data_IF_177017047138
#
_entry.id   IF_177017047138
#
_cell.length_a   1.000
_cell.length_b   1.000
_cell.length_c   1.000
_cell.angle_alpha   90.00
_cell.angle_beta   90.00
_cell.angle_gamma   90.00
#
_symmetry.space_group_name_H-M   'P 1'
#
loop_
_entity.id
_entity.type
_entity.pdbx_description
1 polymer ?
#
# COMPACT_ATOMS: atom_id res chain seq x y z
N UNK A 1 11.71 -9.75 -46.07
CA UNK A 1 12.18 -8.69 -45.21
C UNK A 1 11.54 -8.73 -43.38
N UNK A 2 12.79 -9.14 -42.68
CA UNK A 2 11.91 -9.19 -41.26
C UNK A 2 11.59 -8.16 -40.30
N UNK A 3 10.31 -8.17 -39.76
CA UNK A 3 9.97 -7.81 -38.95
C UNK A 3 10.74 -6.94 -37.65
N UNK A 4 11.36 -5.54 -37.65
CA UNK A 4 11.48 -5.21 -36.64
C UNK A 4 10.75 -4.71 -35.63
N UNK A 5 10.26 -5.59 -34.35
CA UNK A 5 10.19 -5.29 -33.14
C UNK A 5 10.48 -3.80 -32.88
N UNK A 6 9.94 -3.19 -32.36
CA UNK A 6 10.28 -1.77 -31.28
C UNK A 6 10.55 -2.31 -30.18
N UNK A 7 11.54 -2.68 -29.54
CA UNK A 7 11.63 -2.55 -28.05
C UNK A 7 11.98 -1.59 -27.89
N UNK A 8 11.83 -0.66 -27.54
CA UNK A 8 11.99 0.92 -26.65
C UNK A 8 11.20 1.07 -25.04
N UNK A 9 12.45 1.29 -24.12
CA UNK A 9 12.08 1.32 -23.49
C UNK A 9 13.04 0.59 -21.82
N UNK A 10 13.68 -0.21 -21.61
CA UNK A 10 13.81 -0.49 -20.61
C UNK A 10 13.71 -0.21 -19.28
N UNK A 11 12.63 -0.58 -18.47
CA UNK A 11 12.90 -0.53 -16.87
C UNK A 11 14.07 -0.75 -16.35
N UNK A 12 15.04 0.33 -15.82
CA UNK A 12 16.10 -0.24 -15.34
C UNK A 12 15.91 -0.48 -13.80
N UNK A 13 14.83 -1.04 -13.59
CA UNK A 13 14.28 -1.20 -11.79
C UNK A 13 13.73 -2.69 -11.81
N UNK A 14 14.09 -2.98 -10.72
CA UNK A 14 13.57 -4.63 -10.46
C UNK A 14 11.58 -4.59 -10.55
N UNK A 15 11.35 -5.64 -11.08
CA UNK A 15 9.87 -6.08 -11.67
C UNK A 15 9.61 -5.87 -9.98
N UNK A 16 8.56 -5.27 -9.96
CA UNK A 16 7.64 -5.16 -8.59
C UNK A 16 6.54 -6.44 -8.21
N UNK A 17 7.15 -7.09 -9.49
CA UNK A 17 6.38 -8.78 -9.17
C UNK A 17 7.29 -9.32 -8.66
N UNK A 18 8.32 -9.93 -8.38
CA UNK A 18 9.68 -9.99 -8.09
C UNK A 18 9.76 -9.42 -6.62
N UNK A 19 9.43 -8.15 -6.42
CA UNK A 19 9.36 -7.17 -4.80
C UNK A 19 7.92 -8.48 -4.38
N UNK A 20 6.99 -8.34 -4.79
CA UNK A 20 6.30 -9.03 -4.18
C UNK A 20 6.41 -10.71 -3.65
N UNK A 21 7.28 -11.31 -4.11
CA UNK A 21 7.71 -12.37 -3.73
C UNK A 21 8.42 -12.41 -2.37
N UNK A 22 9.03 -11.50 -2.93
CA UNK A 22 9.97 -11.29 -1.13
C UNK A 22 9.22 -10.77 0.23
N UNK A 23 8.75 -9.78 -0.16
CA UNK A 23 7.40 -9.18 0.97
C UNK A 23 6.83 -10.85 1.30
N UNK A 24 5.81 -11.16 0.26
CA UNK A 24 5.11 -12.50 1.22
C UNK A 24 6.56 -13.64 1.95
N UNK A 25 7.71 -13.80 1.47
CA UNK A 25 8.44 -14.45 2.55
C UNK A 25 8.75 -13.44 3.58
N UNK A 26 9.31 -11.81 3.61
CA UNK A 26 9.05 -11.45 4.61
C UNK A 26 8.03 -11.66 5.84
N UNK A 27 6.48 -11.37 5.07
CA UNK A 27 5.65 -11.70 5.93
C UNK A 27 5.55 -12.88 6.90
N UNK A 28 5.79 -14.38 6.43
CA UNK A 28 5.85 -15.22 6.39
C UNK A 28 7.01 -15.37 7.56
N UNK A 29 8.02 -14.88 7.37
CA UNK A 29 9.31 -14.93 8.73
C UNK A 29 8.90 -13.81 9.86
N UNK A 30 8.29 -12.75 9.44
CA UNK A 30 7.66 -12.05 10.68
C UNK A 30 6.36 -12.97 11.31
N UNK A 31 5.75 -13.37 11.23
CA UNK A 31 4.50 -14.09 11.86
C UNK A 31 5.40 -15.84 12.17
N UNK A 32 6.22 -16.36 11.64
CA UNK A 32 7.21 -17.25 12.29
C UNK A 32 7.90 -16.65 13.76
N UNK A 33 8.35 -15.50 13.55
CA UNK A 33 9.10 -14.70 14.65
C UNK A 33 8.29 -14.27 15.81
N UNK A 34 6.82 -14.10 15.26
CA UNK A 34 6.10 -13.63 16.32
C UNK A 34 5.68 -14.96 17.02
N UNK A 35 5.62 -15.93 16.61
CA UNK A 35 4.88 -16.96 17.02
C UNK A 35 6.39 -17.86 18.42
N UNK A 36 7.70 -17.33 17.18
CA UNK A 36 8.62 -17.89 18.67
C UNK A 36 8.97 -16.90 19.59
N UNK A 37 8.56 -15.42 19.44
CA UNK A 37 8.77 -14.26 20.78
C UNK A 37 7.55 -14.73 21.67
N UNK A 38 6.37 -15.34 21.31
CA UNK A 38 5.09 -15.73 22.12
C UNK A 38 5.54 -17.07 23.05
N UNK A 39 6.13 -17.61 22.24
CA UNK A 39 6.95 -19.42 22.95
C UNK A 39 7.95 -18.73 23.78
N UNK A 40 8.61 -18.00 23.57
CA UNK A 40 9.89 -17.42 24.21
C UNK A 40 9.36 -17.05 25.77
N UNK A 41 8.90 -16.03 25.48
CA UNK A 41 8.06 -15.20 26.74
C UNK A 41 7.56 -16.20 27.59
N UNK A 42 6.51 -17.30 26.94
CA UNK A 42 5.96 -18.28 28.01
C UNK A 42 6.77 -18.99 28.72
N UNK A 43 8.06 -19.39 27.78
CA UNK A 43 9.57 -19.98 28.94
C UNK A 43 9.63 -19.74 29.79
N UNK A 44 9.64 -18.18 29.65
CA UNK A 44 10.17 -16.99 30.20
C UNK A 44 9.01 -16.75 31.47
N UNK A 45 8.41 -16.75 31.23
CA UNK A 45 6.90 -16.60 32.48
C UNK A 45 6.85 -18.38 33.06
N UNK A 46 6.91 -19.25 32.71
CA UNK A 46 7.72 -20.88 33.42
C UNK A 46 8.71 -20.51 34.25
N UNK A 47 9.70 -20.15 33.48
CA UNK A 47 10.60 -19.91 34.55
C UNK A 47 11.02 -19.01 35.93
N UNK A 48 10.20 -17.70 36.03
CA UNK A 48 9.94 -17.21 36.74
C UNK A 48 8.97 -17.24 37.60
N UNK A 49 8.16 -18.24 37.28
CA UNK A 49 7.35 -19.22 38.48
C UNK A 49 7.56 -20.15 39.58
N UNK A 50 9.03 -20.84 39.02
CA UNK A 50 9.99 -21.57 39.43
C UNK A 50 11.25 -20.98 40.14
N UNK A 51 11.99 -19.79 39.19
CA UNK A 51 12.50 -19.25 40.55
C UNK A 51 12.23 -17.58 39.87
N UNK A 52 12.16 -17.00 40.80
CA UNK A 52 11.01 -15.40 40.87
C UNK A 52 12.63 -14.64 40.24
N UNK A 53 13.70 -14.57 40.78
CA UNK A 53 15.00 -13.71 40.62
C UNK A 53 15.62 -14.14 38.79
N UNK A 54 15.25 -15.02 38.51
CA UNK A 54 15.39 -15.31 37.06
C UNK A 54 14.75 -15.06 35.59
N UNK A 55 13.50 -14.95 36.38
CA UNK A 55 12.51 -14.36 35.33
C UNK A 55 12.82 -13.22 34.35
N UNK A 56 13.23 -11.78 35.23
CA UNK A 56 13.25 -10.67 35.04
C UNK A 56 14.85 -10.67 34.16
N UNK A 57 15.70 -11.20 34.60
CA UNK A 57 17.34 -11.26 33.67
C UNK A 57 16.73 -12.01 32.22
N UNK A 58 16.09 -13.10 32.48
CA UNK A 58 15.77 -13.72 30.99
C UNK A 58 15.35 -12.84 30.35
N UNK A 59 14.09 -12.20 30.37
CA UNK A 59 13.38 -11.32 29.45
C UNK A 59 14.17 -10.13 29.43
N UNK A 60 14.66 -9.49 29.77
CA UNK A 60 15.84 -8.33 29.69
C UNK A 60 16.97 -9.08 28.76
N UNK A 61 17.51 -10.25 29.12
CA UNK A 61 18.55 -10.88 27.59
C UNK A 61 17.90 -11.28 26.60
N UNK A 62 16.24 -11.32 26.67
CA UNK A 62 15.90 -12.23 24.85
C UNK A 62 15.75 -10.59 24.26
N UNK A 63 15.04 -10.23 24.86
CA UNK A 63 14.30 -8.57 24.21
C UNK A 63 15.69 -8.06 23.94
N UNK A 64 16.97 -7.76 24.73
CA UNK A 64 18.23 -7.49 23.92
C UNK A 64 18.65 -8.05 22.88
N UNK A 65 17.90 -9.18 22.85
CA UNK A 65 19.38 -10.44 22.26
C UNK A 65 19.21 -10.47 20.95
N UNK A 66 20.37 -10.63 20.26
CA UNK A 66 20.19 -10.62 18.27
C UNK A 66 19.05 -10.79 17.32
N UNK A 67 18.18 -11.92 18.09
CA UNK A 67 17.05 -11.92 17.64
C UNK A 67 16.01 -10.54 17.50
N UNK A 68 16.02 -10.04 18.33
CA UNK A 68 15.10 -9.06 18.31
C UNK A 68 15.50 -7.77 17.73
N UNK A 69 16.88 -7.93 17.44
CA UNK A 69 17.49 -6.46 16.32
C UNK A 69 17.17 -7.21 15.07
N UNK A 70 17.20 -8.71 14.81
CA UNK A 70 16.72 -9.30 13.30
C UNK A 70 15.45 -9.11 12.89
N UNK A 71 14.58 -9.02 14.06
CA UNK A 71 13.28 -8.91 13.58
C UNK A 71 13.08 -7.62 12.96
N UNK A 72 13.76 -6.13 13.50
CA UNK A 72 13.94 -5.11 13.81
C UNK A 72 14.39 -4.68 12.34
N UNK A 73 15.13 -5.46 11.66
CA UNK A 73 15.94 -5.73 10.70
C UNK A 73 15.38 -5.78 9.77
N UNK A 74 14.29 -6.94 9.45
CA UNK A 74 13.32 -7.40 8.51
C UNK A 74 12.61 -6.70 8.66
N UNK A 75 11.65 -5.48 10.00
CA UNK A 75 10.54 -5.18 9.68
C UNK A 75 11.45 -4.30 8.73
N UNK A 76 12.63 -3.25 8.97
CA UNK A 76 13.14 -2.45 7.76
C UNK A 76 13.14 -2.50 6.21
N UNK A 77 13.25 -4.02 6.23
CA UNK A 77 13.30 -4.53 5.14
C UNK A 77 11.95 -4.62 3.96
N UNK A 78 11.06 -4.69 4.87
CA UNK A 78 9.64 -4.62 4.57
C UNK A 78 9.14 -3.62 3.75
N UNK A 79 9.58 -2.74 5.33
CA UNK A 79 9.27 -1.19 4.57
C UNK A 79 10.02 -0.23 3.53
N UNK A 80 10.95 -0.86 3.33
CA UNK A 80 11.84 -0.17 1.83
C UNK A 80 10.95 -0.95 0.51
N UNK A 81 11.02 -2.36 0.81
CA UNK A 81 10.08 -3.02 -0.48
C UNK A 81 8.60 -2.84 -0.57
N UNK A 82 8.05 -2.60 0.52
CA UNK A 82 6.57 -2.39 0.79
C UNK A 82 6.29 -0.71 -0.08
N UNK A 83 7.53 0.21 0.10
CA UNK A 83 7.64 1.80 -0.40
C UNK A 83 7.77 1.41 -1.62
N UNK A 84 8.66 0.64 -2.25
CA UNK A 84 9.02 0.40 -3.97
C UNK A 84 8.17 -0.37 -4.25
N UNK A 85 7.04 -1.04 -3.95
CA UNK A 85 6.18 -2.00 -4.26
C UNK A 85 4.93 -1.26 -4.69
N UNK A 86 4.29 -0.11 -3.65
CA UNK A 86 3.57 0.52 -3.77
C UNK A 86 3.21 1.91 -4.88
N UNK A 87 5.06 2.38 -4.70
CA UNK A 87 4.89 3.58 -5.35
C UNK A 87 4.89 3.36 -7.35
N UNK A 88 5.76 2.24 -7.40
CA UNK A 88 5.77 1.19 -8.62
C UNK A 88 4.42 1.19 -9.43
N UNK A 89 3.32 0.20 -8.47
CA UNK A 89 2.18 -0.24 -9.21
C UNK A 89 1.41 0.66 -8.95
N UNK A 90 0.92 1.51 -7.90
CA UNK A 90 0.56 3.23 -8.07
C UNK A 90 0.40 4.43 -9.69
N UNK A 91 1.90 4.09 -10.13
CA UNK A 91 2.17 4.65 -10.93
C UNK A 91 1.82 3.59 -12.44
N UNK A 92 2.13 3.25 -12.02
CA UNK A 92 1.73 1.67 -13.75
C UNK A 92 0.38 1.71 -13.81
N UNK A 93 -0.80 1.87 -12.49
CA UNK A 93 -1.99 1.71 -12.56
C UNK A 93 -2.72 3.03 -13.35
N UNK A 94 -2.30 4.50 -12.57
CA UNK A 94 -2.26 5.59 -13.54
C UNK A 94 -1.40 5.18 -14.89
N UNK A 95 -0.53 4.88 -15.70
CA UNK A 95 -0.03 5.30 -16.51
C UNK A 95 -1.28 4.12 -17.35
N UNK A 96 -1.89 3.11 -16.75
CA UNK A 96 -2.37 2.08 -17.57
C UNK A 96 -4.01 1.94 -17.73
N UNK A 97 -4.24 3.23 -17.04
CA UNK A 97 -5.50 3.53 -17.30
C UNK A 97 -6.58 3.54 -18.34
N UNK A 98 -7.99 2.90 -18.17
CA UNK A 98 -8.77 2.73 -18.95
C UNK A 98 -9.77 3.59 -18.50
N UNK A 99 -11.04 3.50 -19.95
CA UNK A 99 -12.41 4.10 -19.58
C UNK A 99 -12.85 2.29 -19.20
N UNK A 100 -13.86 2.75 -18.28
CA UNK A 100 -14.35 1.63 -17.51
C UNK A 100 -15.73 1.53 -18.76
N UNK A 101 -16.30 0.41 -19.24
CA UNK A 101 -17.45 0.56 -20.17
C UNK A 101 -18.98 0.30 -19.32
N UNK A 102 -19.62 1.16 -19.56
CA UNK A 102 -20.99 1.65 -18.91
C UNK A 102 -20.63 2.09 -17.47
N UNK A 103 -18.98 2.31 -17.06
CA UNK A 103 -18.84 2.70 -16.35
C UNK A 103 -18.95 4.40 -16.53
N UNK A 104 -19.06 5.16 -14.75
CA UNK A 104 -18.87 6.70 -15.44
C UNK A 104 -17.76 6.78 -14.44
N UNK A 105 -16.43 6.28 -14.28
CA UNK A 105 -15.49 6.49 -14.04
C UNK A 105 -14.23 5.21 -15.08
N UNK A 106 -12.74 6.00 -14.44
CA UNK A 106 -11.90 4.90 -15.17
C UNK A 106 -11.17 4.01 -14.48
N UNK A 107 -10.57 2.81 -14.77
CA UNK A 107 -9.98 1.75 -13.87
C UNK A 107 -9.14 2.31 -13.20
N UNK A 108 -8.08 3.82 -13.12
CA UNK A 108 -7.45 3.75 -12.22
C UNK A 108 -7.93 3.97 -11.02
N UNK A 109 -9.16 4.52 -10.90
CA UNK A 109 -9.79 4.52 -9.34
C UNK A 109 -9.97 3.21 -8.82
N UNK A 110 -10.34 2.27 -9.56
CA UNK A 110 -10.15 1.04 -8.76
C UNK A 110 -9.10 0.20 -8.50
N UNK A 111 -8.14 0.30 -9.89
CA UNK A 111 -6.51 -0.18 -9.27
C UNK A 111 -5.86 0.96 -8.37
N UNK A 112 -5.92 1.70 -8.32
CA UNK A 112 -5.21 2.51 -7.47
C UNK A 112 -5.28 2.12 -6.14
N UNK A 113 -6.45 1.79 -5.75
CA UNK A 113 -7.00 2.08 -4.39
C UNK A 113 -6.89 0.43 -4.13
N UNK A 114 -7.17 -0.60 -4.76
CA UNK A 114 -6.42 -1.83 -5.19
C UNK A 114 -4.99 -1.85 -4.29
N UNK A 115 -4.14 -1.71 -5.04
CA UNK A 115 -2.47 -1.20 -4.20
C UNK A 115 -2.84 -0.76 -3.16
N UNK A 116 -3.14 0.33 -2.86
CA UNK A 116 -3.07 1.04 -1.60
C UNK A 116 -3.63 0.28 -0.19
N UNK A 117 -4.95 -0.45 -0.44
CA UNK A 117 -5.44 -1.03 0.30
C UNK A 117 -4.47 -2.61 0.80
N UNK A 118 -3.91 -3.18 -0.61
CA UNK A 118 -3.31 -4.54 -0.46
C UNK A 118 -2.13 -4.14 0.57
N UNK A 119 -0.96 -3.11 -0.01
CA UNK A 119 0.02 -2.56 1.19
C UNK A 119 -0.30 -2.35 2.46
N UNK A 120 -1.50 -2.02 2.61
CA UNK A 120 -1.74 -1.29 4.17
C UNK A 120 -2.18 -2.47 4.96
N UNK A 121 -2.65 -3.48 3.84
CA UNK A 121 -3.27 -4.82 4.98
C UNK A 121 -2.06 -5.81 4.75
N UNK A 122 -1.13 -5.56 4.19
CA UNK A 122 -0.22 -6.66 4.45
C UNK A 122 0.95 -5.72 5.85
N UNK A 123 0.68 -4.56 5.74
CA UNK A 123 1.57 -3.73 6.62
C UNK A 123 0.92 -3.95 7.79
N UNK A 124 -0.34 -4.26 7.92
CA UNK A 124 -0.71 -4.32 9.79
C UNK A 124 -0.40 -6.10 9.79
N UNK A 125 0.04 -7.17 8.81
CA UNK A 125 -0.03 -8.65 8.91
C UNK A 125 1.68 -8.50 9.43
N UNK A 126 1.95 -6.92 9.30
CA UNK A 126 3.61 -7.26 9.89
C UNK A 126 3.23 -7.62 11.55
N UNK A 127 2.53 -7.13 12.44
CA UNK A 127 2.16 -6.53 14.04
C UNK A 127 3.07 -5.55 14.41
N UNK A 128 3.34 -4.75 13.57
CA UNK A 128 4.81 -3.38 13.70
C UNK A 128 3.72 -2.40 13.67
N UNK A 129 3.41 -1.26 14.54
CA UNK A 129 2.72 0.16 14.17
C UNK A 129 4.16 0.53 13.77
N UNK A 130 4.97 0.46 13.47
CA UNK A 130 6.31 1.11 12.88
C UNK A 130 6.27 0.73 11.37
N UNK A 131 5.50 -0.49 10.90
CA UNK A 131 5.71 -0.60 9.39
C UNK A 131 4.10 -0.32 9.01
N UNK A 132 3.31 -0.29 9.69
CA UNK A 132 1.61 0.51 9.43
C UNK A 132 1.85 2.23 9.45
N UNK A 133 2.87 2.70 10.03
CA UNK A 133 2.88 4.05 10.06
C UNK A 133 3.64 4.20 8.85
N UNK A 134 4.82 3.85 8.83
CA UNK A 134 5.48 3.97 7.18
C UNK A 134 4.81 3.84 5.83
N UNK A 135 3.76 2.88 5.89
CA UNK A 135 3.23 2.74 4.54
C UNK A 135 1.99 3.52 4.64
N UNK A 136 1.21 3.88 5.54
CA UNK A 136 -0.05 4.78 6.21
C UNK A 136 0.59 5.82 5.13
N UNK A 137 2.32 6.61 5.63
CA UNK A 137 2.49 7.83 5.02
C UNK A 137 2.82 7.69 3.84
N UNK A 138 2.96 6.73 3.24
CA UNK A 138 3.34 6.44 1.69
C UNK A 138 2.36 6.25 0.79
N UNK A 139 1.32 6.07 1.26
CA UNK A 139 -0.22 5.57 0.74
C UNK A 139 -0.30 7.62 0.61
N UNK A 140 -0.44 8.00 1.91
CA UNK A 140 -0.71 9.26 1.72
C UNK A 140 -0.10 10.58 1.20
N UNK A 141 1.05 10.21 0.90
CA UNK A 141 2.14 10.81 -0.27
C UNK A 141 1.57 10.67 -1.76
N UNK A 142 1.61 9.45 -2.22
CA UNK A 142 1.42 8.96 -3.06
C UNK A 142 -0.57 9.74 -3.49
N UNK A 143 -1.66 9.76 -2.77
CA UNK A 143 -3.02 10.22 -2.59
C UNK A 143 -2.88 12.06 -3.11
N UNK A 144 -1.67 12.31 -2.38
CA UNK A 144 -1.29 13.71 -2.19
C UNK A 144 -0.83 14.33 -3.30
N UNK A 145 0.22 13.50 -3.83
CA UNK A 145 1.00 14.18 -4.66
C UNK A 145 0.48 13.08 -6.62
N UNK A 146 1.18 12.41 -6.59
CA UNK A 146 1.44 11.36 -8.18
C UNK A 146 -0.57 11.15 -8.44
N UNK A 147 -1.36 10.83 -7.49
CA UNK A 147 -2.80 10.05 -8.10
C UNK A 147 -3.26 11.77 -8.21
N UNK A 148 -3.01 12.73 -7.15
CA UNK A 148 -3.99 14.18 -7.42
C UNK A 148 -3.37 14.81 -8.40
N UNK A 149 -2.46 14.41 -8.52
CA UNK A 149 -2.16 15.24 -10.38
C UNK A 149 -2.65 14.62 -11.14
N UNK A 150 -2.85 13.57 -11.41
CA UNK A 150 -3.22 12.77 -12.37
C UNK A 150 -4.72 12.93 -12.52
N UNK A 151 -5.96 12.83 -11.54
CA UNK A 151 -7.54 13.60 -11.45
C UNK A 151 -7.17 14.65 -12.02
N UNK A 152 -6.15 15.96 -11.37
CA UNK A 152 -6.25 17.27 -12.20
C UNK A 152 -5.81 17.20 -13.55
N UNK A 153 -5.05 16.63 -14.18
CA UNK A 153 -4.53 16.41 -15.31
C UNK A 153 -5.90 16.00 -15.88
N UNK A 154 -6.85 15.19 -15.89
CA UNK A 154 -8.14 15.33 -16.69
C UNK A 154 -8.57 16.31 -16.56
N UNK A 155 -8.81 16.79 -15.91
CA UNK A 155 -9.61 18.31 -15.56
C UNK A 155 -9.08 19.41 -16.50
N UNK A 156 -7.71 19.53 -16.72
CA UNK A 156 -6.97 20.84 -16.94
C UNK A 156 -7.06 20.66 -18.48
N UNK A 157 -8.00 20.05 -19.19
CA UNK A 157 -8.13 20.35 -20.84
C UNK A 157 -8.17 21.42 -21.09
N UNK A 158 -7.36 22.62 -22.13
CA UNK A 158 -7.29 23.77 -22.11
C UNK A 158 -8.36 23.66 -23.35
N UNK A 159 -9.17 23.51 -23.13
CA UNK A 159 -9.82 24.10 -24.46
C UNK A 159 -11.80 24.12 -23.91
N UNK A 160 -12.04 23.55 -22.49
CA UNK A 160 -13.20 23.04 -21.47
C UNK A 160 -14.21 24.41 -22.12
N UNK A 161 -14.12 25.15 -21.37
CA UNK A 161 -14.95 26.17 -21.32
C UNK A 161 -15.24 26.53 -23.47
N UNK A 162 -14.43 26.53 -24.15
CA UNK A 162 -14.63 27.02 -25.26
C UNK A 162 -15.33 25.71 -26.29
N UNK A 163 -15.02 24.54 -26.07
CA UNK A 163 -15.50 23.56 -26.66
C UNK A 163 -17.12 23.22 -26.50
N UNK A 164 -17.92 23.50 -25.04
CA UNK A 164 -19.11 23.78 -24.46
C UNK A 164 -20.15 24.56 -25.16
N UNK A 165 -19.49 26.02 -24.88
CA UNK A 165 -20.08 27.20 -26.00
C UNK A 165 -19.91 27.35 -27.32
N UNK A 166 -18.90 26.89 -28.23
CA UNK A 166 -19.00 26.87 -29.60
C UNK A 166 -20.01 26.02 -30.32
N UNK A 167 -20.94 24.88 -29.82
CA UNK A 167 -21.35 24.37 -30.21
C UNK A 167 -21.05 23.24 -31.41
N UNK A 168 -20.12 22.61 -31.15
CA UNK A 168 -19.56 21.85 -32.60
C UNK A 168 -19.97 20.67 -31.65
N UNK A 169 -19.60 19.60 -33.22
CA UNK A 169 -20.33 17.98 -33.40
C UNK A 169 -18.76 17.00 -31.66
N UNK A 170 -18.24 17.91 -31.12
CA UNK A 170 -17.65 17.43 -29.92
C UNK A 170 -17.70 17.78 -29.03
N UNK A 171 -19.10 18.50 -28.47
CA UNK A 171 -19.45 19.13 -27.66
C UNK A 171 -19.87 17.35 -26.36
N UNK A 172 -20.57 17.02 -27.13
CA UNK A 172 -21.30 15.21 -26.12
C UNK A 172 -20.20 14.61 -25.48
N UNK A 173 -18.90 14.55 -26.37
CA UNK A 173 -17.64 13.43 -26.03
C UNK A 173 -16.85 14.16 -25.02
N UNK A 174 -16.68 15.99 -24.85
CA UNK A 174 -16.03 16.72 -24.05
C UNK A 174 -16.64 16.45 -22.68
N UNK A 175 -18.05 16.09 -22.41
CA UNK A 175 -18.73 16.38 -21.79
C UNK A 175 -19.05 14.95 -20.77
N UNK A 176 -18.72 14.06 -21.72
CA UNK A 176 -18.41 12.60 -21.11
C UNK A 176 -17.01 12.49 -20.41
N UNK A 177 -16.41 12.98 -21.22
CA UNK A 177 -14.74 13.16 -20.82
C UNK A 177 -14.53 13.95 -19.61
N UNK A 178 -15.54 15.06 -19.01
CA UNK A 178 -15.67 16.29 -18.03
C UNK A 178 -16.33 15.39 -16.53
N UNK A 179 -17.72 14.79 -16.98
CA UNK A 179 -18.08 14.01 -16.29
C UNK A 179 -16.80 12.77 -15.89
N UNK A 180 -16.81 11.75 -16.38
CA UNK A 180 -15.98 11.19 -16.47
C UNK A 180 -14.97 11.36 -15.07
N UNK A 181 -14.12 12.53 -15.23
CA UNK A 181 -13.30 13.49 -14.93
C UNK A 181 -13.64 13.64 -13.21
N UNK A 182 -14.62 13.96 -13.11
CA UNK A 182 -15.77 14.57 -11.65
C UNK A 182 -15.84 13.30 -10.93
N UNK A 183 -16.31 12.79 -11.54
CA UNK A 183 -16.88 10.73 -11.27
C UNK A 183 -15.52 10.64 -10.33
N UNK A 184 -14.57 10.30 -10.77
CA UNK A 184 -12.94 9.78 -11.43
C UNK A 184 -13.27 10.58 -9.30
N UNK A 185 -13.03 11.54 -9.31
CA UNK A 185 -12.82 12.58 -8.09
C UNK A 185 -13.66 12.25 -6.70
N UNK A 186 -15.02 12.34 -7.54
CA UNK A 186 -15.84 12.20 -6.12
C UNK A 186 -15.87 10.53 -5.50
N UNK A 187 -15.83 9.29 -6.58
CA UNK A 187 -15.42 8.47 -6.00
C UNK A 187 -14.27 7.86 -5.40
N UNK A 188 -13.19 8.37 -5.95
CA UNK A 188 -11.68 8.85 -4.83
C UNK A 188 -11.99 9.46 -3.58
N UNK A 189 -12.57 10.31 -3.47
CA UNK A 189 -12.96 11.03 -2.37
C UNK A 189 -13.63 9.76 -1.33
N UNK A 190 -14.60 8.89 -2.17
CA UNK A 190 -15.14 7.86 -0.70
C UNK A 190 -14.15 6.40 -0.91
N UNK A 191 -13.37 6.32 -1.70
CA UNK A 191 -12.40 5.23 -1.16
C UNK A 191 -11.60 5.76 -0.39
N UNK A 192 -11.26 6.95 -0.69
CA UNK A 192 -10.23 7.33 0.78
C UNK A 192 -11.15 7.25 1.96
N UNK A 193 -12.35 7.77 2.19
CA UNK A 193 -12.85 7.18 3.25
C UNK A 193 -12.92 5.56 4.03
N UNK A 194 -13.31 4.67 2.74
CA UNK A 194 -13.60 3.01 2.85
C UNK A 194 -12.26 3.38 3.26
N UNK A 195 -11.08 3.14 2.32
CA UNK A 195 -10.00 2.54 3.25
C UNK A 195 -9.29 2.95 4.36
N UNK A 196 -9.31 4.45 5.08
CA UNK A 196 -9.11 4.98 6.10
C UNK A 196 -10.00 3.71 7.49
N UNK A 197 -11.25 3.87 6.88
CA UNK A 197 -11.69 3.16 7.81
C UNK A 197 -11.95 1.38 7.81
N UNK A 198 -11.13 0.65 6.61
CA UNK A 198 -10.80 -0.52 7.18
C UNK A 198 -9.46 -0.58 7.53
N UNK A 199 -8.36 0.19 7.74
CA UNK A 199 -7.41 0.54 8.21
C UNK A 199 -7.67 0.63 9.80
N UNK A 200 -8.54 1.69 10.20
CA UNK A 200 -8.63 1.68 11.52
C UNK A 200 -9.36 0.56 12.14
N UNK A 201 -10.42 -0.36 11.33
CA UNK A 201 -10.12 -1.51 12.21
C UNK A 201 -9.41 -2.76 12.28
N UNK A 202 -8.72 -2.96 11.14
CA UNK A 202 -7.37 -3.80 11.19
C UNK A 202 -6.82 -3.00 12.25
N UNK A 203 -6.17 -1.98 12.97
CA UNK A 203 -5.40 -1.39 14.24
C UNK A 203 -6.15 -1.78 15.37
N UNK A 204 -7.47 -1.94 15.54
CA UNK A 204 -8.34 -2.07 16.53
C UNK A 204 -7.54 -3.66 16.80
N UNK A 205 -7.90 -4.29 15.83
CA UNK A 205 -7.81 -6.16 15.85
C UNK A 205 -5.97 -6.15 16.56
N UNK A 206 -5.30 -5.59 15.38
CA UNK A 206 -3.77 -5.56 16.55
C UNK A 206 -3.66 -5.32 17.32
N UNK A 207 -4.55 -3.79 18.18
CA UNK A 207 -4.33 -3.58 19.50
C UNK A 207 -4.39 -4.67 20.15
N UNK A 208 -5.68 -5.36 20.08
CA UNK A 208 -6.56 -6.34 20.72
C UNK A 208 -5.87 -7.54 20.96
N UNK A 209 -5.04 -8.29 19.93
CA UNK A 209 -3.63 -8.87 19.84
C UNK A 209 -2.82 -8.70 20.76
N UNK A 210 -2.05 -7.58 20.91
CA UNK A 210 -1.30 -6.94 22.06
C UNK A 210 -1.93 -6.73 23.28
N UNK A 211 -2.80 -6.83 23.57
CA UNK A 211 -3.42 -7.03 24.90
C UNK A 211 -3.85 -7.92 25.59
N UNK A 212 -2.95 -9.55 24.92
CA UNK A 212 -3.27 -10.40 25.56
C UNK A 212 -2.05 -11.20 26.13
#
# INVERSE_FOLDING_TARGET
MGSMASAAGGNEGPDPREIELYLEEILALTQLGEDYTEFMVNKIRVLRDVKPELGPRAMKAFRNGNFNKMEQDLTGFYVIFEEFFMVENVRKAIRIDEPISDGLTTSMVDDVFFVLQSCCRRATSTASINSVIAVLGGATSLLSNEYQEALQWRMREPNLGAKLFLGGVGVQKTGEEIATALNNIDISSEYVLKLRHEIEELCVELQQLHHL
#
